data_IF_361694468916
#
_entry.id   IF_361694468916
#
_cell.length_a   1.000
_cell.length_b   1.000
_cell.length_c   1.000
_cell.angle_alpha   90.00
_cell.angle_beta   90.00
_cell.angle_gamma   90.00
#
_symmetry.space_group_name_H-M   'P 1'
#
loop_
_entity.id
_entity.type
_entity.pdbx_description
1 polymer ?
#
# COMPACT_ATOMS: atom_id res chain seq x y z
N UNK A 1 10.27 -35.46 37.85
CA UNK A 1 10.99 -34.62 39.30
C UNK A 1 12.23 -34.34 39.01
N UNK A 2 12.50 -32.44 38.74
CA UNK A 2 13.80 -32.24 38.77
C UNK A 2 13.49 -30.63 38.81
N UNK A 3 13.71 -30.38 40.03
CA UNK A 3 13.56 -29.16 41.22
C UNK A 3 15.31 -28.64 40.38
N UNK A 4 14.82 -27.13 40.26
CA UNK A 4 16.19 -26.40 40.93
C UNK A 4 15.48 -24.53 40.55
N UNK A 5 15.30 -24.26 41.93
CA UNK A 5 14.87 -22.95 42.32
C UNK A 5 16.06 -21.80 41.69
N UNK A 6 16.27 -20.63 41.78
CA UNK A 6 16.42 -19.51 42.57
C UNK A 6 16.33 -18.28 41.90
N UNK A 7 15.30 -17.77 42.51
CA UNK A 7 15.26 -15.96 42.83
C UNK A 7 16.09 -15.59 43.70
N UNK A 8 15.85 -13.99 43.87
CA UNK A 8 16.57 -13.10 44.65
C UNK A 8 17.62 -12.20 44.51
N UNK A 9 18.15 -11.15 44.59
CA UNK A 9 16.92 -9.63 44.70
C UNK A 9 18.24 -8.77 44.39
N UNK A 10 17.90 -7.28 44.36
CA UNK A 10 18.01 -6.10 44.74
C UNK A 10 19.31 -5.54 43.84
N UNK A 11 18.74 -4.04 43.61
CA UNK A 11 18.59 -2.99 44.40
C UNK A 11 18.18 -2.32 43.14
N UNK A 12 17.07 -1.07 43.39
CA UNK A 12 16.89 -0.14 43.89
C UNK A 12 17.90 1.19 43.02
N UNK A 13 17.13 2.16 42.51
CA UNK A 13 16.99 3.45 42.20
C UNK A 13 16.31 4.12 41.07
N UNK A 14 16.08 4.86 42.17
CA UNK A 14 14.54 5.92 41.75
C UNK A 14 15.37 7.53 41.54
N UNK A 15 15.79 8.21 40.38
CA UNK A 15 15.30 9.52 40.37
C UNK A 15 16.22 10.30 41.11
N UNK A 16 16.52 11.97 40.41
CA UNK A 16 16.06 12.92 39.32
C UNK A 16 17.23 13.67 39.04
N UNK A 17 17.33 13.83 37.54
CA UNK A 17 18.14 15.23 37.65
C UNK A 17 17.27 16.15 36.32
N UNK A 18 17.09 17.41 36.72
CA UNK A 18 16.74 17.99 35.32
C UNK A 18 17.53 18.66 35.07
N UNK A 19 17.57 18.56 33.62
CA UNK A 19 18.84 19.97 32.64
C UNK A 19 18.27 19.70 31.63
N UNK A 20 18.15 20.94 31.14
CA UNK A 20 17.85 21.58 29.44
C UNK A 20 17.00 20.81 28.32
N UNK A 21 16.13 21.70 28.20
CA UNK A 21 15.76 22.12 26.92
C UNK A 21 16.71 22.71 25.88
N UNK A 22 17.25 22.01 24.86
CA UNK A 22 17.97 22.50 23.75
C UNK A 22 17.29 21.87 22.69
N UNK A 23 16.19 22.86 21.70
CA UNK A 23 16.09 22.67 20.26
C UNK A 23 17.79 22.75 19.45
N UNK A 24 17.65 21.44 19.39
CA UNK A 24 18.62 20.91 17.72
C UNK A 24 17.59 19.89 17.12
N UNK A 25 17.48 20.48 15.87
CA UNK A 25 17.50 20.18 14.56
C UNK A 25 17.13 18.67 14.14
N UNK A 26 15.84 18.26 13.98
CA UNK A 26 15.80 17.54 12.92
C UNK A 26 16.37 17.16 12.12
N UNK A 27 17.29 16.07 11.92
CA UNK A 27 18.11 16.26 10.56
C UNK A 27 17.49 16.04 9.27
N UNK A 28 17.39 17.14 8.84
CA UNK A 28 16.78 16.82 7.52
C UNK A 28 17.62 15.93 6.77
N UNK A 29 17.02 14.83 6.16
CA UNK A 29 17.05 13.73 5.14
C UNK A 29 17.30 14.58 3.85
N UNK A 30 18.16 14.31 3.55
CA UNK A 30 18.59 15.23 2.32
C UNK A 30 17.98 14.49 1.39
N UNK A 31 17.06 15.27 0.39
CA UNK A 31 16.26 14.75 -0.94
C UNK A 31 17.42 14.22 -1.67
N UNK A 32 16.91 12.90 -2.04
CA UNK A 32 18.11 12.25 -3.02
C UNK A 32 18.49 13.13 -3.91
N UNK A 33 19.28 13.21 -4.59
CA UNK A 33 19.70 14.30 -5.95
C UNK A 33 18.88 13.50 -6.84
N UNK A 34 18.71 14.45 -7.99
CA UNK A 34 17.93 14.02 -9.10
C UNK A 34 18.84 13.34 -9.71
N UNK A 35 18.40 11.83 -10.12
CA UNK A 35 18.66 10.91 -10.94
C UNK A 35 19.28 11.60 -12.47
N UNK A 36 20.36 11.36 -12.91
CA UNK A 36 20.31 11.63 -14.17
C UNK A 36 19.73 10.47 -15.20
N UNK A 37 18.51 11.47 -16.31
CA UNK A 37 17.61 10.34 -16.64
C UNK A 37 17.89 9.43 -17.75
N UNK A 38 18.70 8.30 -17.02
CA UNK A 38 19.18 7.25 -18.43
C UNK A 38 17.77 6.99 -19.42
N UNK A 39 18.37 7.24 -20.84
CA UNK A 39 17.50 6.92 -21.65
C UNK A 39 17.10 5.26 -21.65
N UNK A 40 16.00 5.15 -21.26
CA UNK A 40 15.37 4.08 -21.02
C UNK A 40 15.54 3.45 -22.65
N UNK A 41 16.52 2.30 -22.67
CA UNK A 41 16.44 1.27 -23.61
C UNK A 41 15.12 0.64 -23.43
N UNK A 42 14.20 1.38 -25.06
CA UNK A 42 12.98 0.75 -25.22
C UNK A 42 13.71 -0.90 -25.42
N UNK A 43 13.89 -1.81 -24.97
CA UNK A 43 13.70 -3.32 -25.08
C UNK A 43 13.09 -4.00 -26.32
N UNK A 44 13.65 -4.23 -26.96
CA UNK A 44 13.01 -4.50 -28.79
C UNK A 44 12.60 -6.00 -28.29
N UNK A 45 10.90 -5.46 -29.33
CA UNK A 45 9.93 -6.10 -28.97
C UNK A 45 10.71 -7.36 -30.23
N UNK A 46 10.66 -8.79 -29.73
CA UNK A 46 11.15 -9.71 -30.39
C UNK A 46 10.45 -10.32 -30.81
N UNK A 47 9.61 -9.94 -32.00
CA UNK A 47 9.04 -10.76 -32.94
C UNK A 47 9.33 -11.06 -34.26
N UNK A 48 10.00 -11.72 -34.58
CA UNK A 48 10.67 -11.90 -35.61
C UNK A 48 10.10 -13.34 -35.87
N UNK A 49 9.01 -13.53 -36.64
CA UNK A 49 8.06 -14.18 -37.47
C UNK A 49 9.05 -15.01 -38.97
N UNK A 50 10.11 -16.00 -38.05
CA UNK A 50 10.84 -16.28 -38.79
C UNK A 50 10.40 -17.41 -40.28
N UNK A 51 10.07 -16.48 -41.26
CA UNK A 51 9.48 -17.62 -42.62
C UNK A 51 10.12 -18.43 -42.54
N UNK A 52 9.24 -19.87 -43.22
CA UNK A 52 9.99 -21.22 -43.55
C UNK A 52 10.85 -21.14 -44.28
N UNK A 53 12.13 -21.20 -44.52
CA UNK A 53 13.23 -21.34 -45.37
C UNK A 53 14.22 -22.83 -45.17
N UNK A 54 13.43 -23.98 -45.83
CA UNK A 54 14.14 -25.35 -45.64
C UNK A 54 15.50 -25.11 -45.75
N UNK A 55 16.17 -25.60 -44.14
CA UNK A 55 17.33 -26.04 -44.43
C UNK A 55 17.87 -26.79 -43.15
N UNK A 56 18.04 -27.98 -43.21
CA UNK A 56 19.18 -28.85 -41.81
C UNK A 56 19.38 -28.15 -40.93
N UNK A 57 19.14 -27.69 -40.02
CA UNK A 57 20.11 -27.38 -38.87
C UNK A 57 19.47 -28.32 -37.90
N UNK A 58 20.63 -29.21 -37.22
CA UNK A 58 20.95 -29.91 -36.29
C UNK A 58 20.73 -28.96 -35.17
N UNK A 59 19.41 -29.27 -34.22
CA UNK A 59 19.40 -28.36 -33.17
C UNK A 59 19.73 -29.38 -31.98
N UNK A 60 21.21 -29.28 -31.42
CA UNK A 60 21.48 -29.37 -29.90
C UNK A 60 20.35 -29.27 -29.26
N UNK A 61 19.59 -29.96 -28.59
CA UNK A 61 18.58 -30.44 -27.96
C UNK A 61 19.09 -30.69 -26.65
N UNK A 62 19.64 -29.51 -26.29
CA UNK A 62 20.15 -29.45 -24.69
C UNK A 62 18.73 -30.33 -23.97
N UNK A 63 19.29 -31.33 -23.16
CA UNK A 63 18.18 -31.67 -22.31
C UNK A 63 17.21 -31.09 -21.41
N UNK A 64 16.69 -30.08 -21.72
CA UNK A 64 15.13 -29.83 -20.76
C UNK A 64 14.28 -30.80 -20.52
N UNK A 65 15.08 -31.44 -19.46
CA UNK A 65 13.58 -32.71 -18.97
C UNK A 65 11.80 -32.27 -19.08
N UNK A 66 11.12 -32.37 -20.08
CA UNK A 66 9.88 -32.20 -20.31
C UNK A 66 9.10 -31.87 -18.90
N UNK A 67 9.51 -32.80 -17.88
CA UNK A 67 8.79 -32.86 -16.43
C UNK A 67 9.28 -31.10 -15.34
N UNK A 68 10.17 -30.89 -15.82
CA UNK A 68 10.02 -29.83 -15.05
C UNK A 68 9.46 -27.99 -15.43
N UNK A 69 9.38 -27.78 -16.74
CA UNK A 69 8.99 -27.30 -17.62
C UNK A 69 7.19 -27.14 -17.06
N UNK A 70 6.44 -28.28 -17.40
CA UNK A 70 5.39 -28.44 -16.83
C UNK A 70 4.81 -28.06 -15.28
N UNK A 71 5.31 -28.78 -14.78
CA UNK A 71 5.94 -28.32 -13.27
C UNK A 71 5.43 -26.79 -13.01
N UNK A 72 6.62 -25.98 -13.52
CA UNK A 72 6.90 -24.68 -13.42
C UNK A 72 5.39 -24.04 -14.09
N UNK A 73 4.95 -24.50 -14.90
CA UNK A 73 3.81 -23.95 -15.71
C UNK A 73 2.67 -24.07 -14.74
N UNK A 74 2.50 -25.19 -14.15
CA UNK A 74 1.43 -25.46 -13.12
C UNK A 74 1.38 -24.82 -12.00
N UNK A 75 2.57 -24.24 -11.23
CA UNK A 75 2.97 -23.96 -10.48
C UNK A 75 2.28 -22.01 -10.67
N UNK A 76 2.69 -21.66 -11.49
CA UNK A 76 2.82 -20.43 -12.29
C UNK A 76 1.24 -20.11 -12.62
N UNK A 77 0.45 -20.87 -12.79
CA UNK A 77 -1.17 -21.29 -12.89
C UNK A 77 -1.79 -20.47 -11.88
N UNK A 78 -1.23 -22.05 -10.53
CA UNK A 78 -1.43 -21.95 -8.99
C UNK A 78 -1.85 -20.52 -8.96
N UNK A 79 -0.73 -19.93 -9.08
CA UNK A 79 0.25 -18.65 -8.41
C UNK A 79 -0.94 -17.36 -8.62
N UNK A 80 -1.25 -17.56 -10.55
CA UNK A 80 -1.82 -16.65 -11.03
C UNK A 80 -3.60 -16.95 -10.34
N UNK A 81 -4.53 -17.78 -10.30
CA UNK A 81 -5.29 -18.01 -9.50
C UNK A 81 -5.80 -17.78 -8.30
N UNK A 82 -4.36 -17.40 -7.77
CA UNK A 82 -4.25 -16.99 -6.14
C UNK A 82 -4.59 -15.78 -6.25
N UNK A 83 -3.98 -15.15 -6.88
CA UNK A 83 -4.01 -13.75 -7.02
C UNK A 83 -5.57 -13.41 -7.74
N UNK A 84 -6.04 -14.30 -8.71
CA UNK A 84 -7.52 -13.79 -8.94
C UNK A 84 -8.27 -13.70 -7.91
N UNK A 85 -8.08 -14.81 -7.19
CA UNK A 85 -8.94 -14.85 -5.95
C UNK A 85 -9.24 -14.12 -4.83
N UNK A 86 -7.71 -13.58 -4.84
CA UNK A 86 -8.04 -12.57 -3.58
C UNK A 86 -8.26 -11.06 -4.07
N UNK A 87 -8.11 -11.14 -5.47
CA UNK A 87 -8.66 -9.79 -6.62
C UNK A 87 -10.23 -9.87 -6.23
N UNK A 88 -10.78 -11.14 -6.47
CA UNK A 88 -12.28 -11.55 -6.60
C UNK A 88 -12.84 -10.86 -4.62
N UNK A 89 -12.00 -11.48 -4.13
CA UNK A 89 -11.91 -11.67 -2.60
C UNK A 89 -12.30 -10.03 -2.15
N UNK A 90 -11.56 -9.30 -2.34
CA UNK A 90 -11.26 -7.83 -2.44
C UNK A 90 -12.15 -7.14 -2.73
N UNK A 91 -12.50 -7.10 -4.26
CA UNK A 91 -14.06 -6.52 -4.76
C UNK A 91 -15.11 -7.03 -4.43
N UNK A 92 -15.10 -8.31 -3.70
CA UNK A 92 -16.35 -8.68 -2.89
C UNK A 92 -16.46 -7.78 -1.78
N UNK A 93 -16.17 -7.84 -1.15
CA UNK A 93 -15.71 -6.93 0.68
C UNK A 93 -16.46 -5.72 -0.21
N UNK A 94 -15.22 -5.10 -1.04
CA UNK A 94 -15.90 -3.31 -1.11
C UNK A 94 -17.02 -3.75 -1.47
N UNK A 95 -17.26 -3.85 -2.28
CA UNK A 95 -18.72 -4.16 -3.06
C UNK A 95 -19.67 -3.77 -2.25
N UNK A 96 -19.85 -5.46 -1.28
CA UNK A 96 -20.67 -5.28 -0.01
C UNK A 96 -20.76 -4.16 1.04
N UNK A 97 -19.74 -3.89 1.19
CA UNK A 97 -19.74 -2.40 1.88
C UNK A 97 -20.09 -1.12 1.40
N UNK A 98 -19.93 -0.81 0.17
CA UNK A 98 -20.54 0.14 -0.67
C UNK A 98 -21.91 0.27 -0.26
N UNK A 99 -22.66 -0.88 -0.70
CA UNK A 99 -23.59 -1.31 -1.24
C UNK A 99 -24.30 -0.90 0.28
N UNK A 100 -23.98 -1.52 1.22
CA UNK A 100 -24.47 -1.10 2.97
C UNK A 100 -24.40 -0.14 3.03
N UNK A 101 -23.71 0.74 2.45
CA UNK A 101 -23.21 2.50 3.56
C UNK A 101 -25.07 2.96 2.49
N UNK A 102 -24.91 2.69 1.05
CA UNK A 102 -25.52 3.16 0.13
C UNK A 102 -27.38 3.06 0.35
N UNK A 103 -27.20 1.72 1.30
CA UNK A 103 -28.73 1.31 1.62
C UNK A 103 -28.92 1.51 3.14
N UNK A 104 -28.01 1.71 3.96
CA UNK A 104 -28.18 2.06 5.36
C UNK A 104 -27.55 2.99 5.96
N UNK A 105 -26.50 3.94 5.14
CA UNK A 105 -25.38 4.95 5.62
C UNK A 105 -26.65 6.37 6.23
N UNK A 106 -27.56 6.68 5.35
CA UNK A 106 -28.55 7.86 6.77
C UNK A 106 -27.48 8.96 5.70
N UNK A 107 -27.25 8.96 4.61
CA UNK A 107 -26.46 10.45 4.44
C UNK A 107 -27.96 10.65 3.69
N UNK A 108 -28.22 12.35 3.73
CA UNK A 108 -29.02 13.11 3.38
C UNK A 108 -28.94 13.18 1.59
N UNK A 109 -28.60 11.85 0.80
CA UNK A 109 -28.60 11.94 -0.46
C UNK A 109 -29.68 12.00 -1.18
N UNK A 110 -29.85 12.43 -2.48
CA UNK A 110 -30.87 12.24 -3.80
C UNK A 110 -31.09 11.07 -3.77
N UNK A 111 -32.36 10.29 -3.90
CA UNK A 111 -33.13 9.10 -3.88
C UNK A 111 -32.37 8.20 -5.51
N UNK A 112 -31.94 8.95 -6.09
CA UNK A 112 -30.94 8.96 -7.27
C UNK A 112 -29.93 8.59 -7.03
N UNK A 113 -28.91 9.19 -5.89
CA UNK A 113 -27.59 9.29 -5.97
C UNK A 113 -26.59 8.48 -6.56
N UNK A 114 -25.50 8.66 -7.21
CA UNK A 114 -24.43 7.40 -7.73
C UNK A 114 -23.02 7.44 -6.86
N UNK A 115 -22.14 6.86 -7.10
CA UNK A 115 -21.69 6.44 -6.13
C UNK A 115 -20.63 7.21 -5.37
N UNK A 116 -20.03 8.02 -5.89
CA UNK A 116 -19.45 9.07 -5.63
C UNK A 116 -20.03 10.21 -4.86
N UNK A 117 -21.69 10.44 -5.23
CA UNK A 117 -22.61 10.97 -3.77
C UNK A 117 -21.88 10.46 -2.32
N UNK A 118 -22.09 8.67 -2.27
CA UNK A 118 -21.82 8.46 -1.11
C UNK A 118 -20.28 8.57 -0.19
N UNK A 119 -19.63 8.60 -1.44
CA UNK A 119 -18.17 8.77 -1.15
C UNK A 119 -17.88 9.89 -0.67
N UNK A 120 -18.36 11.08 -1.27
CA UNK A 120 -18.59 12.48 -1.04
C UNK A 120 -18.99 12.58 0.69
N UNK A 121 -20.72 11.86 0.95
CA UNK A 121 -20.86 11.97 2.03
C UNK A 121 -20.19 11.49 2.87
N UNK A 122 -19.75 10.59 2.82
CA UNK A 122 -18.70 10.06 4.13
C UNK A 122 -17.69 10.51 4.25
N UNK A 123 -16.95 11.25 3.05
CA UNK A 123 -15.97 11.92 3.36
C UNK A 123 -15.97 13.47 4.45
N UNK A 124 -17.60 13.81 3.59
CA UNK A 124 -17.63 14.83 5.30
C UNK A 124 -18.36 14.65 6.09
N UNK A 125 -18.56 13.45 6.89
CA UNK A 125 -19.11 12.87 8.14
C UNK A 125 -17.84 12.31 8.84
N UNK A 126 -16.55 12.53 7.93
CA UNK A 126 -15.08 12.04 8.45
C UNK A 126 -14.62 13.97 8.45
N UNK A 127 -15.25 14.44 8.47
CA UNK A 127 -14.89 16.33 8.82
C UNK A 127 -13.76 16.82 7.36
N UNK A 128 -14.11 15.83 6.01
CA UNK A 128 -13.25 16.36 4.75
C UNK A 128 -14.19 17.45 4.13
N UNK A 129 -14.04 18.38 3.76
CA UNK A 129 -14.71 18.76 2.87
C UNK A 129 -14.62 18.75 0.97
N UNK A 130 -15.54 18.21 1.06
CA UNK A 130 -15.71 17.64 -0.43
C UNK A 130 -16.28 18.87 -1.21
N UNK A 131 -15.07 19.19 -2.52
CA UNK A 131 -15.98 20.26 -3.21
C UNK A 131 -16.74 19.31 -4.90
N UNK A 132 -17.48 20.77 -5.50
CA UNK A 132 -18.00 20.02 -6.53
C UNK A 132 -17.56 18.94 -7.96
N UNK A 133 -16.15 19.53 -8.20
CA UNK A 133 -15.05 19.57 -9.13
C UNK A 133 -14.47 18.28 -8.21
N UNK A 134 -15.21 17.67 -7.18
CA UNK A 134 -14.16 16.58 -6.64
C UNK A 134 -12.62 16.65 -5.85
N UNK A 135 -12.41 17.74 -5.85
CA UNK A 135 -11.39 18.72 -5.01
C UNK A 135 -12.25 18.29 -3.20
N UNK A 136 -11.33 17.53 -2.60
CA UNK A 136 -11.00 17.27 -1.19
C UNK A 136 -9.64 17.43 -0.21
N UNK A 137 -10.33 18.26 0.79
CA UNK A 137 -9.36 18.45 1.76
C UNK A 137 -10.00 18.58 2.97
N UNK A 138 -8.86 18.63 4.04
CA UNK A 138 -9.38 18.78 5.40
C UNK A 138 -8.75 20.21 5.82
N UNK A 139 -8.96 21.21 6.15
CA UNK A 139 -9.05 22.55 6.65
C UNK A 139 -8.64 21.96 8.37
N UNK A 140 -7.24 22.30 8.80
CA UNK A 140 -6.75 21.97 9.84
C UNK A 140 -7.33 23.71 10.90
N UNK A 141 -7.86 22.93 11.57
CA UNK A 141 -8.50 23.82 12.83
C UNK A 141 -7.30 25.10 13.19
N UNK A 142 -6.83 26.38 13.12
CA UNK A 142 -6.21 27.52 13.64
C UNK A 142 -5.99 26.79 14.94
N UNK A 143 -4.77 25.98 15.44
CA UNK A 143 -4.20 25.84 16.47
C UNK A 143 -4.53 27.77 17.01
N UNK A 144 -5.26 27.90 18.00
CA UNK A 144 -5.57 29.29 18.70
C UNK A 144 -4.76 28.95 19.98
N UNK A 145 -3.61 29.39 19.78
CA UNK A 145 -2.14 29.82 20.52
C UNK A 145 -2.48 30.88 21.51
N UNK A 146 -4.08 31.30 22.45
CA UNK A 146 -4.12 32.18 23.15
C UNK A 146 -3.99 31.84 24.46
N UNK A 147 -2.75 31.36 24.63
CA UNK A 147 -2.38 31.20 26.16
C UNK A 147 -1.06 31.37 26.13
N UNK A 148 -0.34 32.07 26.35
CA UNK A 148 1.19 32.85 26.90
C UNK A 148 1.31 34.07 26.38
N UNK A 149 0.67 35.08 27.22
CA UNK A 149 1.02 36.37 27.76
C UNK A 149 0.31 37.22 28.69
N UNK A 150 0.68 36.16 29.78
CA UNK A 150 0.96 37.46 31.37
C UNK A 150 1.38 38.26 31.31
N UNK A 151 0.72 39.15 31.81
CA UNK A 151 1.34 40.72 31.93
C UNK A 151 2.16 40.66 33.09
#
# INVERSE_FOLDING_TARGET
MNTTTNADAAVENNQPDLRNNHHDLDPQIPFPPPYPQQPQSRRPRGFAAAASTTSNATATCSNSSPTSNAKNRKEREKEKERTKLRERHRRAITSRMLAGFRQYGNFPLPARADMNDVLAALAREAGWTVEVDGTTYRRSQPVNNSNNLIS
#
